data_IF_310724202423
#
_entry.id   IF_310724202423
#
_cell.length_a   1.000
_cell.length_b   1.000
_cell.length_c   1.000
_cell.angle_alpha   90.00
_cell.angle_beta   90.00
_cell.angle_gamma   90.00
#
_symmetry.space_group_name_H-M   'P 1'
#
loop_
_entity.id
_entity.type
_entity.pdbx_description
1 polymer ?
#
# COMPACT_ATOMS: atom_id res chain seq x y z
N UNK A 1 15.95 -6.07 -5.10
CA UNK A 1 14.96 -6.09 -5.47
C UNK A 1 13.92 -6.24 -6.47
N UNK A 2 12.76 -5.98 -6.21
CA UNK A 2 11.49 -6.53 -7.39
C UNK A 2 10.90 -5.12 -7.13
N UNK A 3 10.95 -4.30 -8.56
CA UNK A 3 10.53 -3.38 -8.76
C UNK A 3 9.14 -3.64 -9.79
N UNK A 4 7.80 -3.68 -9.19
CA UNK A 4 6.62 -3.91 -10.12
C UNK A 4 5.74 -2.45 -10.06
N UNK A 5 4.67 -3.05 -10.78
CA UNK A 5 3.64 -1.95 -10.98
C UNK A 5 3.19 -1.86 -9.51
N UNK A 6 2.58 -0.21 -8.81
CA UNK A 6 1.99 -0.03 -7.54
C UNK A 6 0.54 -0.28 -8.03
N UNK A 7 -0.48 -1.30 -7.88
CA UNK A 7 -1.88 -1.89 -8.06
C UNK A 7 -2.15 -2.45 -7.15
N UNK A 8 -3.22 -2.98 -7.20
CA UNK A 8 -3.95 -4.48 -6.90
C UNK A 8 -4.31 -5.23 -8.80
N UNK A 9 -3.82 -6.27 -9.07
CA UNK A 9 -4.29 -7.29 -9.54
C UNK A 9 -5.49 -7.10 -10.31
N UNK A 10 -5.29 -6.61 -11.73
CA UNK A 10 -6.80 -6.13 -12.41
C UNK A 10 -7.13 -4.67 -12.16
N UNK A 11 -6.29 -3.70 -11.58
CA UNK A 11 -6.88 -2.50 -11.64
C UNK A 11 -5.16 -1.92 -12.26
N UNK A 12 -6.10 -0.39 -12.64
CA UNK A 12 -5.15 1.20 -12.74
C UNK A 12 -3.90 0.65 -12.47
N UNK A 13 -2.69 1.29 -12.79
CA UNK A 13 -1.77 2.05 -11.96
C UNK A 13 -1.78 2.84 -11.29
N UNK A 14 -1.48 3.26 -9.73
CA UNK A 14 -2.11 4.61 -9.37
C UNK A 14 -1.16 5.66 -9.69
N UNK A 15 -2.50 7.00 -9.31
CA UNK A 15 -2.07 8.30 -10.00
C UNK A 15 -1.88 9.35 -8.99
N UNK A 16 -3.05 9.32 -7.68
CA UNK A 16 -3.54 10.09 -6.94
C UNK A 16 -2.67 9.66 -5.57
N UNK A 17 -2.57 10.66 -4.80
CA UNK A 17 -2.10 10.09 -3.21
C UNK A 17 -3.05 9.20 -2.85
N UNK A 18 -4.40 9.74 -2.84
CA UNK A 18 -6.04 9.00 -2.53
C UNK A 18 -5.62 7.59 -3.09
N UNK A 19 -5.13 7.11 -4.15
CA UNK A 19 -5.39 6.04 -4.99
C UNK A 19 -4.28 5.21 -4.13
N UNK A 20 -3.03 5.93 -3.90
CA UNK A 20 -1.39 5.08 -2.95
C UNK A 20 -2.07 4.56 -1.90
N UNK A 21 -2.80 5.69 -1.00
CA UNK A 21 -3.17 5.03 0.08
C UNK A 21 -4.16 3.76 0.36
N UNK A 22 -5.54 3.74 -0.43
CA UNK A 22 -5.93 2.97 -0.75
C UNK A 22 -5.74 1.54 -1.51
N UNK A 23 -4.40 1.64 -2.59
CA UNK A 23 -4.23 0.69 -2.79
C UNK A 23 -3.20 -0.09 -1.45
N UNK A 24 -2.16 0.74 -1.05
CA UNK A 24 -1.20 0.35 0.35
C UNK A 24 -2.35 -0.55 1.18
N UNK A 25 -3.68 0.27 1.49
CA UNK A 25 -4.21 -0.67 2.57
C UNK A 25 -4.98 -2.10 2.00
N UNK A 26 -5.14 -1.90 0.76
CA UNK A 26 -6.05 -2.99 0.29
C UNK A 26 -4.94 -3.90 -0.01
N UNK A 27 -3.77 -3.87 -0.50
CA UNK A 27 -2.79 -4.58 -1.19
C UNK A 27 -2.28 -5.12 0.38
N UNK A 28 -2.38 -5.20 1.30
CA UNK A 28 -1.85 -5.59 2.76
C UNK A 28 -0.08 -5.32 3.11
N UNK A 29 0.22 -3.97 2.45
CA UNK A 29 1.96 -3.92 2.47
C UNK A 29 1.77 -3.33 3.87
N UNK A 30 3.59 -3.33 4.26
CA UNK A 30 4.37 -2.60 5.43
C UNK A 30 4.27 -1.60 5.56
N UNK A 31 4.99 -1.13 4.66
CA UNK A 31 5.03 0.48 4.38
C UNK A 31 4.70 0.70 3.16
N UNK A 32 4.47 2.82 2.57
CA UNK A 32 3.91 3.21 1.82
C UNK A 32 4.98 4.43 1.92
N UNK A 33 5.91 4.87 1.09
CA UNK A 33 6.82 5.96 0.69
C UNK A 33 5.95 7.26 -0.23
N UNK A 34 5.30 8.26 0.34
CA UNK A 34 4.47 9.02 -0.49
C UNK A 34 5.25 10.70 -0.60
N UNK A 35 5.76 10.74 -1.31
CA UNK A 35 6.62 11.98 -1.22
C UNK A 35 7.52 11.89 0.08
N UNK A 36 7.69 13.36 0.99
CA UNK A 36 8.53 12.73 2.14
C UNK A 36 7.94 12.46 3.41
N UNK A 37 6.87 11.45 3.24
CA UNK A 37 6.05 11.13 4.24
C UNK A 37 6.40 9.68 4.51
N UNK A 38 6.87 8.95 5.07
CA UNK A 38 6.40 7.32 5.43
C UNK A 38 5.43 6.95 6.18
N UNK A 39 4.67 6.11 5.83
CA UNK A 39 2.97 6.11 6.33
C UNK A 39 3.56 3.97 6.61
N UNK A 40 3.54 3.80 7.96
CA UNK A 40 3.64 2.44 8.36
C UNK A 40 2.44 1.56 9.10
N UNK A 41 1.87 0.43 8.43
CA UNK A 41 1.19 -0.27 9.46
C UNK A 41 1.83 -0.21 10.77
N UNK A 42 0.64 0.13 11.94
CA UNK A 42 0.97 -0.37 13.50
C UNK A 42 0.54 -1.85 13.70
N UNK A 43 1.29 -2.47 14.29
CA UNK A 43 1.06 -4.22 14.30
C UNK A 43 0.05 -4.20 15.42
N UNK A 44 -1.48 -3.30 15.62
CA UNK A 44 -2.46 -3.40 16.08
C UNK A 44 -3.20 -3.71 15.28
N UNK A 45 -3.05 -3.56 13.81
CA UNK A 45 -3.98 -3.89 12.88
C UNK A 45 -3.48 -5.12 11.28
N UNK A 46 -2.66 -5.90 12.00
CA UNK A 46 -2.33 -6.96 11.33
C UNK A 46 -3.92 -7.88 11.13
N UNK A 47 -4.49 -8.03 10.35
CA UNK A 47 -5.82 -8.97 9.88
C UNK A 47 -5.45 -9.97 9.54
N UNK A 48 -4.52 -10.78 9.84
CA UNK A 48 -3.47 -12.44 9.45
C UNK A 48 -3.85 -13.25 10.74
N UNK A 49 -4.60 -13.20 11.53
CA UNK A 49 -4.68 -14.64 12.20
C UNK A 49 -6.22 -14.89 13.10
N UNK A 50 -7.26 -15.34 11.86
CA UNK A 50 -8.55 -16.21 12.34
C UNK A 50 -8.51 -17.09 11.17
#
# INVERSE_FOLDING_TARGET
LLNTSFNVAGQPIVRTPEEAVRTFITAGLDALVLGRLLITRTAAHDRTAT
#
